data_IF_196625760001
#
_entry.id   IF_196625760001
#
_cell.length_a   1.000
_cell.length_b   1.000
_cell.length_c   1.000
_cell.angle_alpha   90.00
_cell.angle_beta   90.00
_cell.angle_gamma   90.00
#
_symmetry.space_group_name_H-M   'P 1'
#
loop_
_entity.id
_entity.type
_entity.pdbx_description
1 polymer ?
#
# COMPACT_ATOMS: atom_id res chain seq x y z
N UNK A 1 3.00 10.95 -5.37
CA UNK A 1 2.49 9.09 -5.14
C UNK A 1 2.92 8.74 -6.16
N UNK A 2 4.36 7.80 -5.65
CA UNK A 2 4.97 7.62 -7.00
C UNK A 2 4.71 6.34 -8.35
N UNK A 3 3.67 5.55 -7.31
CA UNK A 3 3.11 4.43 -7.76
C UNK A 3 1.98 4.68 -8.77
N UNK A 4 0.99 5.48 -8.83
CA UNK A 4 0.24 5.71 -9.20
C UNK A 4 0.20 5.99 -11.04
N UNK A 5 1.32 6.27 -11.48
CA UNK A 5 1.30 6.24 -13.02
C UNK A 5 2.48 6.50 -13.71
N UNK A 6 4.07 5.44 -13.05
CA UNK A 6 5.30 5.44 -13.73
C UNK A 6 5.16 4.51 -14.42
N UNK A 7 6.44 4.54 -15.28
CA UNK A 7 7.21 3.85 -15.89
C UNK A 7 8.36 3.05 -15.07
N UNK A 8 8.49 1.60 -15.77
CA UNK A 8 9.80 0.72 -14.75
C UNK A 8 10.73 1.91 -14.12
N UNK A 9 10.88 2.46 -14.76
CA UNK A 9 12.62 3.53 -14.43
C UNK A 9 12.03 4.29 -13.30
N UNK A 10 10.19 4.74 -13.10
CA UNK A 10 10.20 5.51 -11.88
C UNK A 10 9.31 4.35 -10.78
N UNK A 11 9.57 3.10 -10.69
CA UNK A 11 9.56 1.79 -9.65
C UNK A 11 10.84 1.84 -9.54
N UNK A 12 11.98 1.92 -10.35
CA UNK A 12 12.92 1.61 -9.44
C UNK A 12 13.73 2.81 -9.28
N UNK A 13 13.61 3.86 -9.21
CA UNK A 13 13.69 5.67 -8.55
C UNK A 13 13.14 5.24 -6.89
N UNK A 14 11.88 4.62 -7.36
CA UNK A 14 11.13 4.51 -5.56
C UNK A 14 11.28 3.45 -5.02
N UNK A 15 12.14 2.21 -5.59
CA UNK A 15 12.81 1.15 -4.72
C UNK A 15 14.03 1.83 -4.39
N UNK A 16 15.15 2.22 -5.18
CA UNK A 16 15.98 3.13 -4.42
C UNK A 16 15.90 4.18 -3.62
N UNK A 17 14.49 5.04 -3.16
CA UNK A 17 14.11 5.98 -2.46
C UNK A 17 14.13 5.32 -1.48
N UNK A 18 13.29 4.11 -1.05
CA UNK A 18 12.55 3.09 -0.12
C UNK A 18 13.88 2.48 0.63
N UNK A 19 15.12 1.76 -0.23
CA UNK A 19 16.07 1.51 0.21
C UNK A 19 16.63 2.44 0.94
N UNK A 20 17.12 3.92 0.14
CA UNK A 20 17.84 5.01 0.87
C UNK A 20 17.21 5.58 2.52
N UNK A 21 15.65 5.63 2.00
CA UNK A 21 15.06 6.33 2.90
C UNK A 21 13.78 5.65 3.95
N UNK A 22 13.93 4.63 4.00
CA UNK A 22 12.97 3.54 4.52
C UNK A 22 11.67 4.20 5.50
N UNK A 23 11.76 5.48 5.76
CA UNK A 23 10.50 5.75 6.58
C UNK A 23 9.95 6.49 5.67
N UNK A 24 10.38 7.01 4.39
CA UNK A 24 9.70 7.23 3.40
C UNK A 24 7.98 6.23 3.16
N UNK A 25 8.30 4.77 3.33
CA UNK A 25 7.08 4.17 3.59
C UNK A 25 6.57 4.17 4.06
N UNK A 26 6.50 4.74 5.58
CA UNK A 26 5.45 4.32 6.78
C UNK A 26 4.48 5.44 6.19
N UNK A 27 4.92 6.49 5.43
CA UNK A 27 4.00 7.46 4.90
C UNK A 27 2.49 7.72 4.56
N UNK A 28 1.60 8.14 5.10
CA UNK A 28 0.02 7.69 4.76
C UNK A 28 -0.29 9.39 4.13
N UNK A 29 -1.14 8.87 2.77
CA UNK A 29 -1.87 10.25 2.79
C UNK A 29 -2.75 10.85 3.82
N UNK A 30 -2.67 12.36 3.61
CA UNK A 30 -2.90 13.47 5.21
C UNK A 30 -3.90 14.16 4.34
N UNK A 31 -4.86 14.13 3.04
CA UNK A 31 -6.21 14.76 3.22
C UNK A 31 -7.15 14.00 3.31
N UNK A 32 -8.39 15.02 3.32
CA UNK A 32 -9.73 13.98 3.67
C UNK A 32 -9.83 13.05 3.19
N UNK A 33 -10.03 12.72 1.87
CA UNK A 33 -10.49 11.72 0.79
C UNK A 33 -9.56 10.44 0.76
N UNK A 34 -8.47 10.19 1.22
CA UNK A 34 -7.63 9.67 1.36
C UNK A 34 -6.66 9.19 2.48
N UNK A 35 -7.06 9.93 3.37
CA UNK A 35 -6.58 9.87 4.73
C UNK A 35 -5.98 7.94 5.39
N UNK A 36 -4.75 8.20 5.59
CA UNK A 36 -4.71 6.78 6.01
C UNK A 36 -3.85 5.82 4.58
N UNK A 37 -4.33 5.94 4.09
CA UNK A 37 -3.75 5.57 2.70
C UNK A 37 -2.52 5.54 2.76
N UNK A 38 -1.64 4.31 2.17
CA UNK A 38 -0.55 4.11 2.72
C UNK A 38 -0.01 3.33 0.95
N UNK A 39 1.84 2.95 0.95
CA UNK A 39 2.40 2.52 -0.30
C UNK A 39 1.48 1.08 -0.58
N UNK A 40 1.00 -0.35 -0.01
CA UNK A 40 0.59 -1.03 0.22
C UNK A 40 -0.74 -1.22 -0.51
N UNK A 41 -1.39 -0.02 -0.05
CA UNK A 41 -3.36 -0.27 0.02
C UNK A 41 -3.04 0.36 -1.52
N UNK A 42 -2.00 0.95 -2.16
CA UNK A 42 -1.91 1.96 -3.76
C UNK A 42 -1.55 0.55 -4.28
N UNK A 43 -0.26 -0.24 -4.09
CA UNK A 43 -0.03 -1.56 -4.76
C UNK A 43 -1.15 -2.44 -4.98
N UNK A 44 -2.06 -2.86 -4.34
CA UNK A 44 -3.02 -3.37 -4.02
C UNK A 44 -4.14 -3.02 -5.25
N UNK A 45 -4.69 -1.76 -5.18
CA UNK A 45 -5.20 -1.30 -5.86
C UNK A 45 -4.73 -1.01 -7.56
N UNK A 46 -3.13 -1.19 -7.38
CA UNK A 46 -3.02 -1.52 -8.91
C UNK A 46 -2.39 -3.16 -9.53
N UNK A 47 -2.89 -3.71 -8.37
CA UNK A 47 -2.92 -5.08 -8.97
C UNK A 47 -0.90 -5.47 -9.00
N UNK A 48 0.03 -5.25 -8.01
CA UNK A 48 1.22 -5.57 -8.67
C UNK A 48 1.72 -6.43 -7.11
N UNK A 49 1.38 -7.07 -7.69
CA UNK A 49 2.02 -8.20 -6.54
C UNK A 49 3.20 -8.51 -6.40
N UNK A 50 4.17 -8.55 -7.41
CA UNK A 50 5.55 -8.33 -7.06
C UNK A 50 6.13 -7.02 -5.89
N UNK A 51 5.66 -6.13 -6.42
CA UNK A 51 5.71 -4.59 -5.42
C UNK A 51 5.18 -5.21 -3.80
N UNK A 52 3.66 -5.64 -3.91
CA UNK A 52 3.50 -5.83 -2.51
C UNK A 52 4.54 -7.11 -1.93
N UNK A 53 4.76 -7.97 -2.44
CA UNK A 53 5.74 -9.09 -1.95
C UNK A 53 7.54 -8.31 -1.46
N UNK A 54 8.11 -7.61 -2.37
CA UNK A 54 9.19 -6.33 -2.56
C UNK A 54 8.81 -5.53 -1.14
N UNK A 55 7.77 -4.96 -0.96
CA UNK A 55 7.74 -3.81 0.09
C UNK A 55 7.73 -4.33 1.68
N UNK A 56 7.41 -5.82 1.64
CA UNK A 56 6.95 -6.95 2.77
C UNK A 56 8.31 -7.82 3.10
N UNK A 57 8.74 -7.97 2.48
CA UNK A 57 10.34 -9.02 2.25
C UNK A 57 11.77 -8.20 2.07
N UNK A 58 11.64 -6.86 1.62
CA UNK A 58 13.28 -6.26 1.75
C UNK A 58 13.31 -5.44 3.32
N UNK A 59 14.50 -6.24 3.34
CA UNK A 59 15.45 -5.89 4.42
C UNK A 59 15.24 -4.46 5.44
N UNK A 60 15.36 -3.73 4.79
CA UNK A 60 15.30 -2.06 4.43
C UNK A 60 14.16 -1.59 5.35
N UNK A 61 13.12 -2.35 4.35
CA UNK A 61 11.72 -2.07 5.25
C UNK A 61 10.98 -3.26 6.36
N UNK A 62 11.48 -3.93 6.52
CA UNK A 62 11.26 -5.28 7.79
C UNK A 62 10.57 -4.31 9.01
N UNK A 63 11.69 -3.18 9.72
CA UNK A 63 11.14 -2.65 10.59
C UNK A 63 9.68 -2.04 10.44
N UNK A 64 9.11 -2.14 9.59
CA UNK A 64 8.35 -1.01 9.39
C UNK A 64 6.85 -1.55 8.79
N UNK A 65 6.98 -3.10 8.48
CA UNK A 65 6.17 -4.02 7.99
C UNK A 65 4.93 -3.94 8.52
N UNK A 66 4.92 -4.13 10.22
CA UNK A 66 3.70 -4.07 10.84
C UNK A 66 3.09 -2.86 10.80
N UNK A 67 3.53 -1.96 10.50
CA UNK A 67 2.84 -0.40 10.13
C UNK A 67 2.42 -0.25 8.99
N UNK A 68 2.90 -1.21 7.86
CA UNK A 68 2.72 -0.72 6.72
C UNK A 68 1.02 -1.76 6.32
N UNK A 69 1.22 -2.90 7.22
CA UNK A 69 -0.24 -4.24 7.18
C UNK A 69 -1.05 -3.77 7.91
N UNK A 70 -0.88 -2.58 8.95
CA UNK A 70 -2.28 -2.22 10.47
C UNK A 70 -2.26 -0.80 9.83
N UNK A 71 -1.55 -0.22 8.55
CA UNK A 71 -2.31 0.70 8.09
C UNK A 71 -3.44 0.64 8.14
N UNK A 72 -4.71 2.08 8.29
CA UNK A 72 -6.17 2.14 7.74
C UNK A 72 -6.33 3.33 6.82
N UNK A 73 -6.76 3.05 5.46
CA UNK A 73 -7.60 4.12 5.21
C UNK A 73 -8.95 4.52 5.31
N UNK A 74 -9.25 5.90 6.08
CA UNK A 74 -10.21 5.98 6.60
C UNK A 74 -10.71 7.28 6.23
N UNK A 75 -10.18 8.11 5.33
CA UNK A 75 -10.47 8.76 4.23
C UNK A 75 -11.59 8.69 4.16
N UNK A 76 -12.68 9.68 3.41
CA UNK A 76 -14.07 9.99 3.15
C UNK A 76 -14.02 8.87 1.89
N UNK A 77 -13.34 8.61 1.26
CA UNK A 77 -13.66 8.23 -0.08
C UNK A 77 -13.84 6.63 0.66
N UNK A 78 -13.25 6.05 1.58
CA UNK A 78 -13.77 4.73 2.47
C UNK A 78 -14.49 4.43 3.15
N UNK A 79 -15.34 5.16 3.85
CA UNK A 79 -15.99 4.74 4.93
C UNK A 79 -16.70 4.23 4.36
N UNK A 80 -17.87 3.42 5.54
CA UNK A 80 -18.52 2.51 5.71
C UNK A 80 -19.90 2.57 4.51
N UNK A 81 -20.51 3.31 4.16
CA UNK A 81 -21.27 3.97 3.25
C UNK A 81 -20.68 4.37 2.29
N UNK A 82 -19.68 4.56 1.71
CA UNK A 82 -19.16 4.59 0.59
C UNK A 82 -19.18 3.39 -0.29
N UNK A 83 -19.69 3.79 -2.11
CA UNK A 83 -19.23 2.41 -2.88
C UNK A 83 -18.29 1.87 -2.68
N UNK A 84 -16.94 2.73 -2.64
CA UNK A 84 -15.21 2.13 -1.81
C UNK A 84 -14.99 1.63 -0.49
N UNK A 85 -16.09 1.38 0.22
CA UNK A 85 -15.65 0.52 1.43
C UNK A 85 -14.76 -0.86 1.04
N UNK A 86 -13.53 -1.18 1.79
CA UNK A 86 -12.74 -1.78 1.42
C UNK A 86 -12.64 -2.88 2.95
N UNK A 87 -12.94 -2.40 3.80
CA UNK A 87 -12.77 -2.74 5.50
C UNK A 87 -11.30 -1.90 5.93
N UNK A 88 -10.82 -1.07 4.85
CA UNK A 88 -9.53 0.21 5.44
C UNK A 88 -8.41 -0.58 5.68
N UNK A 89 -7.94 -1.71 6.11
CA UNK A 89 -6.60 -2.25 5.87
C UNK A 89 -6.32 -3.17 4.05
N UNK A 90 -4.75 -3.04 3.87
CA UNK A 90 -4.69 -3.88 2.95
C UNK A 90 -5.26 -4.80 2.72
N UNK A 91 -5.20 -5.68 3.76
CA UNK A 91 -5.51 -6.89 3.94
C UNK A 91 -7.33 -6.83 3.61
N UNK A 92 -8.03 -5.99 4.00
CA UNK A 92 -9.37 -5.83 3.35
C UNK A 92 -9.48 -5.79 1.76
N UNK A 93 -8.28 -4.58 1.77
CA UNK A 93 -8.52 -4.29 0.12
C UNK A 93 -8.34 -5.21 -0.88
N UNK A 94 -7.12 -6.21 -0.48
CA UNK A 94 -6.59 -6.93 -1.39
C UNK A 94 -8.20 -8.36 -1.71
N UNK A 95 -8.81 -8.59 -0.41
CA UNK A 95 -10.24 -9.34 -0.30
C UNK A 95 -11.08 -8.59 -0.81
N UNK A 96 -11.82 -7.75 -0.55
CA UNK A 96 -12.85 -7.01 -1.22
C UNK A 96 -12.62 -6.80 -2.82
N UNK A 97 -11.05 -6.93 -3.65
CA UNK A 97 -10.78 -6.29 -4.77
C UNK A 97 -10.26 -7.93 -5.92
N UNK A 98 -10.53 -9.13 -4.71
CA UNK A 98 -10.35 -10.30 -5.30
C UNK A 98 -8.89 -10.46 -6.04
N UNK A 99 -8.26 -10.57 -4.94
CA UNK A 99 -6.81 -10.44 -5.32
C UNK A 99 -6.17 -11.82 -4.64
N UNK A 100 -6.27 -13.01 -4.53
CA UNK A 100 -5.75 -13.88 -4.05
C UNK A 100 -4.48 -14.25 -3.82
N UNK A 101 -3.43 -13.98 -5.12
CA UNK A 101 -2.13 -13.81 -4.74
C UNK A 101 -1.52 -12.49 -3.74
N UNK A 102 -2.59 -11.32 -3.87
CA UNK A 102 -2.19 -10.34 -2.67
C UNK A 102 -2.92 -11.30 -1.53
N UNK A 103 -3.97 -11.40 -1.05
CA UNK A 103 -4.33 -12.18 0.02
C UNK A 103 -2.98 -13.57 0.88
N UNK A 104 -3.03 -14.18 -0.21
CA UNK A 104 -1.25 -15.14 0.41
C UNK A 104 -0.21 -14.43 0.48
N UNK A 105 0.26 -13.50 0.09
CA UNK A 105 1.96 -12.33 0.38
C UNK A 105 1.07 -11.73 1.91
N UNK A 106 -0.29 -11.23 1.99
CA UNK A 106 -0.39 -10.66 3.32
C UNK A 106 -0.64 -11.33 4.99
N UNK A 107 -0.75 -12.79 4.41
CA UNK A 107 -1.28 -13.48 5.50
C UNK A 107 0.25 -14.53 6.23
#
# INVERSE_FOLDING_TARGET
>A
MLFLYGTEAHLDIARDLLIRFPLIATQIYNKPNYYGENILHLAIVKREANMVDWLLSHASLEPYKHGLLAARATGDFFKIDQPSYYGETPLGFACCTNQWDMVEILL
#
